data_IF_676256842508
#
_entry.id   IF_676256842508
#
_cell.length_a   1.000
_cell.length_b   1.000
_cell.length_c   1.000
_cell.angle_alpha   90.00
_cell.angle_beta   90.00
_cell.angle_gamma   90.00
#
_symmetry.space_group_name_H-M   'P 1'
#
loop_
_entity.id
_entity.type
_entity.pdbx_description
1 polymer ?
#
# COMPACT_ATOMS: atom_id res chain seq x y z
N UNK A 1 -1.81 -65.23 46.14
CA UNK A 1 -2.13 -64.07 46.08
C UNK A 1 -1.22 -63.52 45.07
N UNK A 2 -2.63 -63.09 43.76
CA UNK A 2 -2.05 -62.74 42.63
C UNK A 2 -1.83 -61.48 42.72
N UNK A 3 -0.54 -60.23 42.69
CA UNK A 3 -0.75 -59.00 42.58
C UNK A 3 -1.19 -58.13 41.11
N UNK A 4 -2.25 -57.50 41.12
CA UNK A 4 -2.74 -56.61 40.23
C UNK A 4 -1.95 -56.00 40.01
N UNK A 5 -0.93 -55.83 38.45
CA UNK A 5 -0.49 -54.72 38.00
C UNK A 5 -1.61 -53.92 37.47
N UNK A 6 -1.43 -53.13 38.04
CA UNK A 6 -2.03 -51.24 37.46
C UNK A 6 -1.42 -51.19 36.25
N UNK A 7 -1.58 -50.51 35.12
CA UNK A 7 -1.06 -50.15 34.14
C UNK A 7 -1.20 -48.82 34.29
N UNK A 8 -0.38 -48.03 34.21
CA UNK A 8 -0.67 -46.80 34.20
C UNK A 8 -0.57 -46.53 32.62
N UNK A 9 -1.24 -46.13 31.87
CA UNK A 9 -1.48 -46.09 30.82
C UNK A 9 -2.10 -44.41 30.16
N UNK A 10 -2.21 -43.97 30.98
CA UNK A 10 -2.98 -42.64 31.10
C UNK A 10 -2.37 -41.09 31.35
N UNK A 11 -1.36 -41.17 31.97
CA UNK A 11 -0.41 -40.08 32.10
C UNK A 11 -0.08 -39.58 30.91
N UNK A 12 0.76 -40.48 30.36
CA UNK A 12 1.74 -39.98 29.22
C UNK A 12 0.77 -38.65 28.01
N UNK A 13 -0.86 -39.42 27.73
CA UNK A 13 -1.44 -39.22 26.82
C UNK A 13 -1.99 -37.87 27.19
N UNK A 14 -2.31 -37.59 28.30
CA UNK A 14 -2.49 -36.42 28.66
C UNK A 14 -1.96 -35.03 29.07
N UNK A 15 -0.39 -35.49 28.77
CA UNK A 15 0.71 -35.02 28.84
C UNK A 15 1.14 -34.23 27.43
N UNK A 16 0.56 -34.69 26.51
CA UNK A 16 0.99 -34.67 24.70
C UNK A 16 -0.26 -34.07 24.32
N UNK A 17 -1.38 -34.23 24.63
CA UNK A 17 -2.41 -33.06 24.75
C UNK A 17 -2.36 -32.46 25.15
N UNK A 18 -1.90 -31.95 26.17
CA UNK A 18 -1.75 -30.79 26.63
C UNK A 18 -0.77 -29.78 25.82
N UNK A 19 0.50 -30.13 25.84
CA UNK A 19 1.48 -29.67 24.87
C UNK A 19 1.13 -29.36 23.12
N UNK A 20 0.47 -30.56 23.37
CA UNK A 20 -0.45 -29.85 21.68
C UNK A 20 -1.21 -28.37 21.66
N UNK A 21 -1.84 -28.39 22.49
CA UNK A 21 -2.78 -27.50 22.65
C UNK A 21 -2.14 -26.14 22.82
N UNK A 22 -1.47 -26.19 23.67
CA UNK A 22 -0.23 -25.01 23.81
C UNK A 22 0.45 -24.49 22.51
N UNK A 23 1.06 -25.43 21.63
CA UNK A 23 1.50 -25.44 20.66
C UNK A 23 0.62 -25.07 19.49
N UNK A 24 -0.39 -25.33 19.23
CA UNK A 24 -1.24 -24.86 18.83
C UNK A 24 -1.68 -23.18 19.05
N UNK A 25 -1.81 -23.41 20.08
CA UNK A 25 -1.99 -21.58 20.49
C UNK A 25 -0.98 -20.51 20.27
N UNK A 26 0.80 -21.40 20.50
CA UNK A 26 1.37 -20.53 20.48
C UNK A 26 1.61 -20.25 18.23
N UNK A 27 1.05 -21.61 17.87
CA UNK A 27 1.37 -21.13 16.17
C UNK A 27 0.09 -20.21 15.15
N UNK A 28 -1.11 -20.63 16.19
CA UNK A 28 -2.09 -19.31 15.85
C UNK A 28 -1.93 -18.07 16.29
N UNK A 29 -1.18 -17.69 17.14
CA UNK A 29 -0.53 -16.62 17.66
C UNK A 29 0.70 -16.13 16.79
N UNK A 30 1.77 -16.55 16.61
CA UNK A 30 2.40 -16.52 15.33
C UNK A 30 1.79 -16.24 13.79
N UNK A 31 1.11 -17.18 13.59
CA UNK A 31 0.25 -16.66 12.16
C UNK A 31 -0.63 -15.69 12.19
N UNK A 32 -1.32 -15.10 13.54
CA UNK A 32 -1.98 -13.82 13.92
C UNK A 32 -0.96 -12.93 14.11
N UNK A 33 0.15 -13.36 14.41
CA UNK A 33 1.47 -11.78 14.32
C UNK A 33 1.84 -11.21 12.92
N UNK A 34 2.35 -12.63 12.54
CA UNK A 34 2.67 -12.57 10.92
C UNK A 34 1.33 -11.91 10.46
N UNK A 35 0.53 -12.10 10.36
CA UNK A 35 -0.64 -11.46 9.52
C UNK A 35 -0.57 -10.67 9.78
N UNK A 36 -0.98 -9.57 10.97
CA UNK A 36 -0.95 -8.20 11.47
C UNK A 36 0.46 -7.13 11.20
N UNK A 37 1.86 -8.48 10.79
CA UNK A 37 2.88 -7.03 10.53
C UNK A 37 2.65 -7.36 8.85
N UNK A 38 1.82 -8.00 7.90
CA UNK A 38 2.71 -7.91 6.76
C UNK A 38 3.43 -7.48 6.21
N UNK A 39 4.54 -7.14 6.78
CA UNK A 39 5.79 -6.12 6.16
C UNK A 39 6.91 -6.64 7.20
N UNK A 40 7.50 -7.78 6.67
CA UNK A 40 8.73 -8.24 7.32
C UNK A 40 9.61 -8.08 5.72
N UNK A 41 9.71 -6.67 5.14
CA UNK A 41 10.94 -6.57 4.68
C UNK A 41 12.17 -6.10 5.75
N UNK A 42 12.85 -6.76 5.09
CA UNK A 42 14.83 -7.16 5.79
C UNK A 42 14.81 -5.66 5.75
N UNK A 43 15.57 -4.85 6.52
CA UNK A 43 16.30 -3.73 7.06
C UNK A 43 17.49 -4.10 6.12
N UNK A 44 17.74 -3.94 5.07
CA UNK A 44 18.89 -3.62 4.86
C UNK A 44 19.46 -2.47 5.65
N UNK A 45 20.54 -2.50 6.54
CA UNK A 45 21.28 -1.41 7.50
C UNK A 45 21.84 -0.52 6.39
N UNK A 46 21.21 1.16 6.47
CA UNK A 46 21.40 2.15 5.59
C UNK A 46 20.67 2.76 4.18
N UNK A 47 19.44 2.04 4.39
CA UNK A 47 18.28 2.78 3.61
C UNK A 47 17.48 3.79 4.50
N UNK A 48 17.66 5.25 4.58
CA UNK A 48 16.77 6.13 4.70
C UNK A 48 15.59 5.90 3.90
N UNK A 49 14.71 4.76 4.21
CA UNK A 49 13.05 5.21 3.49
C UNK A 49 12.29 6.22 3.31
N UNK A 50 12.27 7.19 2.86
CA UNK A 50 11.04 7.97 3.19
C UNK A 50 9.73 6.83 3.48
N UNK A 51 9.25 7.43 4.76
CA UNK A 51 8.41 6.36 5.56
C UNK A 51 6.70 7.31 4.77
N UNK A 52 6.49 5.89 3.68
CA UNK A 52 5.52 5.80 3.09
C UNK A 52 4.80 4.62 3.68
N UNK A 53 3.80 5.45 4.76
CA UNK A 53 2.56 4.70 4.70
C UNK A 53 1.78 3.88 4.33
N UNK A 54 2.28 2.93 2.80
CA UNK A 54 1.11 2.21 2.65
C UNK A 54 0.05 1.69 3.21
N UNK A 55 -0.91 1.88 4.17
CA UNK A 55 -1.74 1.07 4.29
C UNK A 55 -2.69 1.01 3.22
N UNK A 56 -2.03 -0.23 2.47
CA UNK A 56 -2.81 -0.77 1.07
C UNK A 56 -3.49 -1.88 1.85
N UNK A 57 -4.67 -1.65 1.89
CA UNK A 57 -5.53 -2.99 1.95
C UNK A 57 -5.34 -3.68 0.72
N UNK A 58 -5.39 -4.85 0.47
CA UNK A 58 -5.18 -5.41 -0.94
C UNK A 58 -6.08 -5.49 -1.81
N UNK A 59 -7.37 -4.85 -1.57
CA UNK A 59 -8.71 -4.84 -2.11
C UNK A 59 -9.06 -3.98 -3.19
N UNK A 60 -7.96 -2.91 -3.24
CA UNK A 60 -8.06 -1.57 -4.17
C UNK A 60 -6.14 -1.37 -4.92
N UNK A 61 -6.60 -1.95 -6.41
CA UNK A 61 -5.25 -0.80 -7.27
C UNK A 61 -5.61 0.55 -7.30
N UNK A 62 -5.30 1.53 -5.96
CA UNK A 62 -5.49 2.56 -6.30
C UNK A 62 -3.73 3.39 -6.86
N UNK A 63 -4.23 4.12 -7.67
CA UNK A 63 -3.09 4.91 -8.58
C UNK A 63 -2.28 5.92 -7.20
N UNK A 64 -1.15 5.82 -7.39
CA UNK A 64 -0.53 6.93 -6.36
C UNK A 64 0.24 7.74 -7.07
N UNK A 65 0.16 9.45 -6.94
CA UNK A 65 0.65 10.41 -7.61
C UNK A 65 1.41 11.33 -6.03
N UNK A 66 2.58 11.37 -6.52
CA UNK A 66 3.43 12.17 -5.25
C UNK A 66 4.15 13.32 -6.10
N UNK A 67 3.60 14.44 -5.66
CA UNK A 67 4.08 15.59 -6.17
C UNK A 67 4.80 16.25 -5.08
N UNK A 68 6.45 16.26 -5.26
CA UNK A 68 7.62 17.24 -4.19
C UNK A 68 7.88 18.40 -4.98
N UNK A 69 9.16 18.98 -4.27
CA UNK A 69 9.12 20.46 -4.82
C UNK A 69 10.42 20.02 -6.43
N UNK A 70 10.37 19.05 -6.19
CA UNK A 70 11.61 18.64 -7.39
C UNK A 70 10.88 17.62 -8.62
N UNK A 71 9.92 16.98 -7.83
CA UNK A 71 9.75 15.75 -8.80
C UNK A 71 8.02 15.61 -8.79
N UNK A 72 7.78 15.02 -9.97
CA UNK A 72 6.16 14.49 -9.95
C UNK A 72 5.98 13.49 -10.15
N UNK A 73 5.83 12.30 -9.45
CA UNK A 73 6.02 11.02 -9.48
C UNK A 73 4.69 9.63 -9.43
N UNK A 74 4.57 9.21 -9.98
CA UNK A 74 3.15 8.71 -10.14
C UNK A 74 3.73 6.70 -10.18
N UNK A 75 3.50 5.93 -9.27
CA UNK A 75 3.51 4.86 -8.73
C UNK A 75 5.32 4.35 -8.79
N UNK A 76 6.06 4.98 -7.94
CA UNK A 76 7.77 5.10 -7.99
C UNK A 76 8.07 5.68 -9.27
N UNK A 77 7.66 6.11 -10.01
CA UNK A 77 8.22 6.19 -11.66
C UNK A 77 8.34 7.93 -11.24
N UNK A 78 9.36 8.90 -11.52
CA UNK A 78 9.85 10.03 -11.51
C UNK A 78 9.44 10.32 -13.18
N UNK A 79 8.32 11.43 -13.50
CA UNK A 79 7.63 11.24 -14.68
C UNK A 79 8.14 12.85 -15.32
N UNK A 80 8.29 13.82 -13.80
CA UNK A 80 8.71 15.62 -14.95
C UNK A 80 9.04 15.83 -13.31
N UNK A 81 9.95 17.27 -14.06
CA UNK A 81 10.70 17.93 -13.22
C UNK A 81 9.79 18.71 -12.66
N UNK A 82 9.52 19.01 -11.40
CA UNK A 82 8.29 20.44 -11.06
C UNK A 82 8.70 21.96 -11.65
N UNK A 83 9.56 22.13 -11.43
CA UNK A 83 10.08 23.08 -12.39
C UNK A 83 9.92 23.23 -13.39
N UNK A 84 10.59 22.56 -14.49
CA UNK A 84 9.90 22.52 -15.69
C UNK A 84 8.22 22.63 -16.11
N UNK A 85 7.62 21.65 -15.25
CA UNK A 85 5.94 22.21 -14.96
C UNK A 85 5.52 23.08 -15.15
N UNK A 86 6.56 23.94 -14.29
CA UNK A 86 5.65 24.86 -13.58
C UNK A 86 5.76 26.15 -14.73
N UNK A 87 7.05 26.28 -15.50
CA UNK A 87 7.27 26.95 -16.73
C UNK A 87 6.56 27.17 -17.64
N UNK A 88 5.55 25.78 -17.67
CA UNK A 88 4.78 25.59 -18.90
C UNK A 88 3.47 25.95 -18.56
N UNK A 89 3.14 26.76 -19.50
CA UNK A 89 1.80 27.77 -19.78
C UNK A 89 0.98 26.58 -19.64
N UNK A 90 1.17 25.49 -20.19
CA UNK A 90 -0.17 24.84 -20.21
C UNK A 90 -0.73 23.73 -19.11
N UNK A 91 -2.36 23.67 -18.84
CA UNK A 91 -2.16 23.09 -17.69
C UNK A 91 -2.36 21.89 -17.35
N UNK A 92 -2.13 21.16 -18.66
CA UNK A 92 -1.87 19.32 -18.43
C UNK A 92 -0.71 19.30 -18.08
N UNK A 93 0.06 17.94 -17.90
CA UNK A 93 1.09 17.57 -17.53
C UNK A 93 1.50 16.29 -18.56
N UNK A 94 1.89 15.91 -19.93
CA UNK A 94 2.11 15.63 -21.05
C UNK A 94 2.34 14.29 -20.56
N UNK A 95 3.61 13.97 -19.68
CA UNK A 95 4.09 13.30 -18.92
C UNK A 95 3.38 12.58 -18.20
N UNK A 96 2.58 13.02 -17.40
CA UNK A 96 1.70 12.31 -16.55
C UNK A 96 0.37 11.93 -16.76
N UNK A 97 0.26 12.30 -18.34
CA UNK A 97 -1.24 12.02 -18.72
C UNK A 97 -0.89 11.02 -20.04
N UNK A 98 0.32 10.79 -20.21
CA UNK A 98 0.19 9.92 -21.01
C UNK A 98 0.67 8.13 -20.34
N UNK A 99 1.01 8.36 -19.23
CA UNK A 99 0.61 6.97 -18.06
C UNK A 99 -0.47 6.61 -17.56
N UNK A 100 -0.85 8.24 -17.06
CA UNK A 100 -2.41 7.89 -16.79
C UNK A 100 -3.76 7.63 -17.56
N UNK A 101 -2.90 7.69 -18.84
CA UNK A 101 -4.48 6.79 -19.93
C UNK A 101 -3.86 5.54 -20.15
N UNK A 102 -2.36 5.18 -20.17
CA UNK A 102 -2.69 3.59 -20.46
C UNK A 102 -2.68 3.11 -19.02
N UNK A 103 -2.42 3.63 -17.78
CA UNK A 103 -3.02 3.02 -16.73
C UNK A 103 -4.81 2.59 -16.72
N UNK A 104 -5.39 3.42 -16.98
CA UNK A 104 -6.71 4.13 -17.59
C UNK A 104 -7.40 2.80 -18.36
N UNK A 105 -6.45 2.40 -19.11
CA UNK A 105 -6.87 1.33 -20.62
C UNK A 105 -6.79 0.02 -19.73
N UNK A 106 -5.54 -0.18 -18.76
CA UNK A 106 -5.53 -1.34 -17.93
C UNK A 106 -6.43 -1.55 -16.96
N UNK A 107 -7.11 -0.64 -16.67
CA UNK A 107 -7.89 -1.06 -15.54
C UNK A 107 -9.05 -1.25 -16.53
N UNK A 108 -9.59 -0.57 -17.91
CA UNK A 108 -10.68 -0.80 -18.09
C UNK A 108 -10.45 -2.60 -19.38
N UNK A 109 -9.22 -2.95 -19.22
CA UNK A 109 -9.30 -4.37 -19.60
C UNK A 109 -9.30 -5.11 -18.14
N UNK A 110 -9.11 -5.46 -17.35
CA UNK A 110 -8.57 -6.22 -15.97
C UNK A 110 -10.14 -6.25 -15.87
N UNK A 111 -11.13 -4.95 -16.27
CA UNK A 111 -12.57 -5.25 -15.67
C UNK A 111 -13.25 -5.44 -17.16
N UNK A 112 -13.10 -5.43 -17.84
CA UNK A 112 -13.52 -6.53 -19.30
C UNK A 112 -13.35 -8.05 -19.33
N UNK A 113 -12.21 -7.87 -18.65
CA UNK A 113 -11.55 -9.56 -18.41
C UNK A 113 -12.20 -10.25 -16.75
N UNK A 114 -13.22 -9.69 -16.00
CA UNK A 114 -13.35 -9.51 -14.88
C UNK A 114 -12.43 -9.99 -13.87
N UNK A 115 -11.07 -9.85 -13.85
CA UNK A 115 -10.28 -9.69 -13.08
C UNK A 115 -10.62 -8.59 -11.88
N UNK A 116 -11.01 -7.64 -11.84
CA UNK A 116 -11.57 -6.36 -11.02
C UNK A 116 -12.78 -5.67 -11.32
N UNK A 117 -14.06 -6.03 -10.13
CA UNK A 117 -15.05 -5.83 -10.03
C UNK A 117 -15.85 -4.68 -10.91
N UNK A 118 -14.98 -3.53 -10.90
CA UNK A 118 -15.20 -1.97 -11.53
C UNK A 118 -13.79 -1.22 -11.57
N UNK A 119 -13.69 -0.62 -12.83
CA UNK A 119 -12.29 0.24 -12.96
C UNK A 119 -12.76 1.52 -12.36
N UNK A 120 -12.93 1.88 -11.13
CA UNK A 120 -12.57 2.86 -10.18
C UNK A 120 -13.00 4.42 -10.53
N UNK A 121 -11.76 4.27 -11.15
CA UNK A 121 -10.98 5.61 -11.46
C UNK A 121 -10.40 6.46 -10.15
N UNK A 122 -9.95 5.51 -9.38
CA UNK A 122 -9.06 6.01 -7.78
C UNK A 122 -7.67 6.50 -8.38
N UNK A 123 -7.57 7.45 -7.59
CA UNK A 123 -6.04 7.92 -7.83
C UNK A 123 -5.88 8.68 -5.60
N UNK A 124 -5.18 8.57 -5.65
CA UNK A 124 -4.09 9.08 -4.16
C UNK A 124 -3.31 10.33 -4.38
N UNK A 125 -3.71 11.09 -4.25
CA UNK A 125 -2.66 12.48 -4.23
C UNK A 125 -1.89 12.82 -3.39
N UNK A 126 -0.67 12.79 -3.33
CA UNK A 126 -0.05 13.34 -2.27
C UNK A 126 1.01 14.04 -2.50
N UNK A 127 0.77 15.48 -1.47
CA UNK A 127 1.76 16.43 -2.30
C UNK A 127 2.57 16.98 -1.04
N UNK A 128 4.16 17.36 -0.88
CA UNK A 128 4.61 18.46 0.02
C UNK A 128 3.92 19.32 0.04
N UNK A 129 4.36 19.71 1.68
CA UNK A 129 3.44 21.34 2.01
C UNK A 129 4.15 22.37 1.62
N UNK A 130 4.84 22.32 1.17
CA UNK A 130 5.58 23.35 0.34
C UNK A 130 5.64 23.04 -1.17
N UNK A 131 4.84 22.16 -1.82
CA UNK A 131 4.78 22.06 -3.01
C UNK A 131 3.67 23.24 -3.67
N UNK A 132 4.03 24.11 -4.67
CA UNK A 132 3.31 25.82 -5.41
C UNK A 132 2.03 25.36 -5.72
N UNK A 133 0.97 26.14 -5.28
CA UNK A 133 -0.51 25.63 -5.32
C UNK A 133 -0.72 25.41 -7.07
N UNK A 134 -0.13 26.14 -8.11
CA UNK A 134 -0.15 25.73 -9.34
C UNK A 134 0.47 24.52 -9.91
N UNK A 135 1.61 23.76 -8.77
CA UNK A 135 1.59 22.33 -9.98
C UNK A 135 0.45 21.31 -9.22
N UNK A 136 -0.04 22.14 -7.99
CA UNK A 136 -1.42 20.87 -7.25
C UNK A 136 -2.61 21.23 -8.59
N UNK A 137 -2.80 22.03 -9.19
CA UNK A 137 -3.79 22.54 -10.16
C UNK A 137 -3.67 21.81 -11.34
N UNK A 138 -1.97 21.73 -11.80
CA UNK A 138 -2.34 20.96 -12.95
C UNK A 138 -1.89 19.42 -12.90
N UNK A 139 -1.63 19.22 -11.78
CA UNK A 139 -1.85 17.41 -11.38
C UNK A 139 -3.05 17.08 -11.22
N UNK A 140 -3.74 18.28 -11.02
CA UNK A 140 -5.43 17.70 -10.52
C UNK A 140 -6.01 17.82 -12.20
N UNK A 141 -5.89 19.13 -12.74
CA UNK A 141 -6.22 18.83 -14.19
C UNK A 141 -6.01 17.16 -15.32
N UNK A 142 -4.61 17.58 -14.86
CA UNK A 142 -4.31 16.11 -15.51
C UNK A 142 -5.01 15.05 -15.58
N UNK A 143 -4.93 14.55 -14.02
CA UNK A 143 -5.84 13.26 -13.47
C UNK A 143 -7.23 13.27 -14.05
N UNK A 144 -8.36 14.65 -14.26
CA UNK A 144 -9.67 14.89 -14.68
C UNK A 144 -9.52 14.40 -15.98
N UNK A 145 -8.72 15.19 -16.78
CA UNK A 145 -8.83 14.61 -18.22
C UNK A 145 -8.53 13.63 -18.95
N UNK A 146 -7.46 12.89 -17.62
CA UNK A 146 -7.17 11.14 -17.77
C UNK A 146 -8.34 10.39 -17.75
N UNK A 147 -9.37 10.74 -16.98
CA UNK A 147 -9.93 9.75 -16.54
C UNK A 147 -10.35 9.49 -15.10
N UNK A 148 -9.45 10.20 -14.30
CA UNK A 148 -9.40 9.77 -12.81
C UNK A 148 -10.89 11.07 -11.93
N UNK A 149 -12.06 10.38 -12.02
CA UNK A 149 -12.66 11.56 -11.43
C UNK A 149 -12.84 11.35 -9.53
N UNK A 150 -12.28 10.46 -9.53
CA UNK A 150 -12.31 10.01 -7.74
C UNK A 150 -10.68 10.16 -7.35
N UNK A 151 -10.87 11.43 -7.14
CA UNK A 151 -9.38 12.22 -6.38
C UNK A 151 -9.36 12.22 -4.87
N UNK A 152 -8.51 11.01 -4.43
CA UNK A 152 -8.53 11.10 -3.00
C UNK A 152 -6.75 12.17 -2.76
N UNK A 153 -7.01 12.77 -1.55
CA UNK A 153 -5.90 13.64 -0.75
C UNK A 153 -5.36 13.17 0.21
N UNK A 154 -4.23 13.04 0.18
CA UNK A 154 -3.17 12.01 1.19
C UNK A 154 -2.27 12.99 1.97
N UNK A 155 -2.75 13.11 3.15
CA UNK A 155 -2.31 14.47 3.83
C UNK A 155 -1.38 13.86 4.62
N UNK A 156 -0.07 14.51 5.07
CA UNK A 156 0.55 13.38 6.04
C UNK A 156 1.02 14.66 6.77
N UNK A 157 0.31 13.84 8.60
CA UNK A 157 0.25 14.83 9.49
C UNK A 157 1.35 14.53 9.97
N UNK A 158 2.49 15.47 10.33
CA UNK A 158 3.57 16.04 10.83
C UNK A 158 3.56 15.39 12.04
N UNK A 159 3.68 14.89 13.13
CA UNK A 159 3.40 14.85 14.49
C UNK A 159 4.58 15.63 14.65
N UNK A 160 4.20 16.97 15.67
CA UNK A 160 5.35 18.17 16.14
C UNK A 160 5.45 17.28 17.46
N UNK A 161 6.83 16.83 17.42
CA UNK A 161 7.56 16.44 18.75
C UNK A 161 7.71 17.90 18.88
N UNK A 162 6.98 18.02 20.28
CA UNK A 162 7.81 19.54 21.51
C UNK A 162 9.16 19.59 21.58
#
# INVERSE_FOLDING_TARGET
MAKRKIKRQGEAGLIITSLIDVFVIVLLFLMRTISAEGNLMTSADNLVLPMSQRSKSPTEVSLTIIGDQKSITVDDAVLANTEAVRKQDSLIVAPVLSVLIKKREEERKAELLGIIKEATGKVVVQFDKNTPYDIVTKVMATCGYAGYNNIKFAVTKKNEEG
#
